data_IF_649782991707
#
_entry.id   IF_649782991707
#
_cell.length_a   1.000
_cell.length_b   1.000
_cell.length_c   1.000
_cell.angle_alpha   90.00
_cell.angle_beta   90.00
_cell.angle_gamma   90.00
#
_symmetry.space_group_name_H-M   'P 1'
#
loop_
_entity.id
_entity.type
_entity.pdbx_description
1 polymer ?
#
# COMPACT_ATOMS: atom_id res chain seq x y z
N UNK A 1 32.72 -18.04 25.81
CA UNK A 1 33.45 -19.20 26.94
C UNK A 1 31.99 -20.01 27.76
N UNK A 2 31.73 -20.95 28.11
CA UNK A 2 30.53 -21.46 28.14
C UNK A 2 31.33 -21.91 29.81
N UNK A 3 30.27 -21.66 30.55
CA UNK A 3 29.94 -22.05 32.38
C UNK A 3 29.54 -22.93 32.06
N UNK A 4 30.50 -23.88 32.81
CA UNK A 4 30.56 -25.55 32.55
C UNK A 4 30.31 -25.69 34.78
N UNK A 5 28.94 -25.09 35.08
CA UNK A 5 28.45 -25.82 35.87
C UNK A 5 27.14 -26.94 36.18
N UNK A 6 27.56 -27.94 35.90
CA UNK A 6 26.98 -29.05 35.24
C UNK A 6 26.52 -29.56 36.19
N UNK A 7 25.03 -29.41 36.83
CA UNK A 7 24.38 -30.52 37.91
C UNK A 7 23.03 -31.40 36.94
N UNK A 8 23.21 -32.88 36.85
CA UNK A 8 22.56 -33.29 35.90
C UNK A 8 20.91 -33.09 35.88
N UNK A 9 20.60 -32.31 36.62
CA UNK A 9 19.45 -31.88 36.76
C UNK A 9 19.08 -30.03 36.30
N UNK A 10 20.08 -29.59 35.65
CA UNK A 10 19.84 -28.43 35.06
C UNK A 10 20.13 -28.57 33.60
N UNK A 11 18.76 -28.12 32.99
CA UNK A 11 18.47 -28.10 31.45
C UNK A 11 18.78 -26.92 30.64
N UNK A 12 19.60 -26.21 31.34
CA UNK A 12 19.69 -24.44 31.01
C UNK A 12 21.21 -24.09 30.83
N UNK A 13 21.87 -24.13 29.43
CA UNK A 13 23.03 -23.70 29.69
C UNK A 13 23.63 -21.87 29.15
N UNK A 14 23.39 -21.84 30.17
CA UNK A 14 23.38 -19.95 30.33
C UNK A 14 25.10 -19.38 29.44
N UNK A 15 25.35 -18.67 28.42
CA UNK A 15 25.92 -18.08 27.42
C UNK A 15 26.46 -17.19 28.47
N UNK A 16 27.80 -16.95 28.49
CA UNK A 16 28.06 -15.60 28.97
C UNK A 16 28.39 -14.69 28.00
N UNK A 17 27.69 -14.32 27.13
CA UNK A 17 27.85 -12.94 26.44
C UNK A 17 26.37 -12.93 25.51
N UNK A 18 25.46 -14.21 25.92
CA UNK A 18 24.55 -13.64 25.50
C UNK A 18 23.32 -12.67 24.58
N UNK A 19 24.00 -11.53 25.10
CA UNK A 19 23.36 -10.16 24.43
C UNK A 19 24.18 -10.09 23.23
N UNK A 20 25.55 -10.32 23.15
CA UNK A 20 26.18 -10.25 21.63
C UNK A 20 26.41 -11.70 21.00
N UNK A 21 26.14 -12.53 21.32
CA UNK A 21 25.56 -13.84 20.65
C UNK A 21 24.30 -13.71 19.76
N UNK A 22 23.85 -12.95 20.71
CA UNK A 22 21.65 -12.60 19.68
C UNK A 22 21.95 -11.50 18.76
N UNK A 23 23.06 -10.25 19.26
CA UNK A 23 23.08 -9.01 18.16
C UNK A 23 23.87 -9.81 16.70
N UNK A 24 24.97 -10.92 17.23
CA UNK A 24 25.63 -11.03 15.76
C UNK A 24 24.75 -12.30 15.02
N UNK A 25 23.87 -13.12 15.71
CA UNK A 25 22.90 -13.58 15.02
C UNK A 25 21.64 -12.96 14.56
N UNK A 26 21.34 -11.84 15.38
CA UNK A 26 20.18 -11.14 14.57
C UNK A 26 20.65 -10.28 13.34
N UNK A 27 22.08 -10.04 12.93
CA UNK A 27 22.79 -9.12 12.21
C UNK A 27 23.44 -10.17 11.12
N UNK A 28 23.45 -11.40 11.57
CA UNK A 28 23.63 -12.55 10.22
C UNK A 28 22.32 -12.88 9.79
N UNK A 29 21.17 -13.04 10.55
CA UNK A 29 20.08 -12.95 10.00
C UNK A 29 19.61 -12.24 9.14
N UNK A 30 19.65 -11.20 9.33
CA UNK A 30 19.05 -9.86 8.52
C UNK A 30 20.17 -9.77 7.53
N UNK A 31 21.29 -9.90 7.54
CA UNK A 31 22.58 -9.55 6.37
C UNK A 31 22.07 -11.06 5.66
N UNK A 32 21.42 -11.98 5.66
CA UNK A 32 21.75 -13.53 4.90
C UNK A 32 19.88 -13.09 4.59
N UNK A 33 18.86 -12.75 4.98
CA UNK A 33 17.57 -12.72 4.72
C UNK A 33 17.90 -11.06 3.77
N UNK A 34 18.67 -10.08 3.58
CA UNK A 34 18.93 -8.80 2.94
C UNK A 34 19.55 -9.84 1.12
N UNK A 35 20.68 -10.16 1.85
CA UNK A 35 21.14 -11.07 0.74
C UNK A 35 20.22 -11.89 -0.31
N UNK A 36 19.29 -12.96 0.71
CA UNK A 36 18.50 -13.77 -0.08
C UNK A 36 17.84 -12.89 -0.69
N UNK A 37 16.84 -12.08 -0.27
CA UNK A 37 15.91 -11.12 -1.01
C UNK A 37 16.25 -10.50 -2.54
N UNK A 38 17.54 -10.07 -2.55
CA UNK A 38 18.32 -9.93 -3.31
C UNK A 38 18.54 -11.05 -4.25
N UNK A 39 18.78 -12.12 -3.77
CA UNK A 39 19.90 -13.00 -4.81
C UNK A 39 17.81 -13.76 -4.86
N UNK A 40 16.93 -13.85 -4.52
CA UNK A 40 15.88 -14.68 -4.97
C UNK A 40 15.26 -13.62 -6.14
N UNK A 41 15.72 -11.77 -6.07
CA UNK A 41 15.75 -11.43 -7.23
C UNK A 41 16.75 -11.76 -8.30
N UNK A 42 17.93 -12.25 -7.77
CA UNK A 42 18.80 -13.33 -9.03
C UNK A 42 19.13 -14.31 -9.37
N UNK A 43 18.12 -15.25 -8.72
CA UNK A 43 18.12 -16.84 -8.97
C UNK A 43 16.90 -16.98 -9.09
N UNK A 44 16.71 -16.93 -10.70
CA UNK A 44 15.70 -17.60 -11.03
C UNK A 44 14.59 -18.72 -10.38
N UNK A 45 13.63 -18.66 -9.65
CA UNK A 45 12.94 -19.57 -9.17
C UNK A 45 12.76 -20.39 -10.59
N UNK A 46 13.35 -22.03 -10.06
CA UNK A 46 12.73 -22.73 -10.91
C UNK A 46 11.69 -23.53 -11.10
N UNK A 47 10.66 -23.75 -11.69
CA UNK A 47 9.56 -23.95 -11.66
C UNK A 47 9.67 -25.13 -12.02
N UNK A 48 9.80 -26.39 -11.21
CA UNK A 48 9.48 -27.54 -10.94
C UNK A 48 7.69 -27.80 -10.74
N UNK A 49 7.13 -27.83 -11.72
CA UNK A 49 5.96 -28.01 -11.81
C UNK A 49 5.17 -29.54 -10.52
N UNK A 50 4.74 -29.16 -9.88
CA UNK A 50 3.84 -30.26 -9.41
C UNK A 50 2.46 -29.58 -8.95
N UNK A 51 1.26 -29.72 -9.75
CA UNK A 51 0.53 -29.01 -9.52
C UNK A 51 -0.45 -29.94 -8.54
N UNK A 52 -0.22 -29.53 -7.08
CA UNK A 52 -1.14 -29.21 -6.17
C UNK A 52 -2.36 -28.55 -6.56
N UNK A 53 -3.64 -28.89 -7.14
CA UNK A 53 -4.60 -27.56 -7.14
C UNK A 53 -4.89 -27.60 -5.92
N UNK A 54 -4.86 -26.38 -5.25
CA UNK A 54 -5.67 -25.50 -4.59
C UNK A 54 -6.60 -24.53 -4.86
N UNK A 55 -7.55 -23.93 -5.46
CA UNK A 55 -8.72 -23.30 -6.50
C UNK A 55 -8.70 -22.21 -5.18
N UNK A 56 -8.15 -20.89 -5.13
CA UNK A 56 -8.13 -19.55 -4.39
C UNK A 56 -8.87 -18.93 -5.87
N UNK A 57 -10.55 -18.18 -5.54
CA UNK A 57 -11.12 -17.38 -6.10
C UNK A 57 -10.72 -16.48 -6.51
N UNK A 58 -10.16 -16.07 -7.71
CA UNK A 58 -9.63 -14.62 -8.44
C UNK A 58 -10.89 -14.57 -9.40
N UNK A 59 -11.76 -13.60 -9.42
CA UNK A 59 -12.63 -12.82 -10.24
C UNK A 59 -12.38 -12.02 -11.31
N UNK A 60 -10.69 -12.60 -12.25
CA UNK A 60 -10.53 -11.89 -13.42
C UNK A 60 -10.58 -12.54 -14.52
N UNK A 61 -11.60 -12.48 -15.45
CA UNK A 61 -12.40 -12.59 -16.40
C UNK A 61 -13.38 -12.02 -16.85
N UNK A 62 -14.05 -11.32 -17.11
CA UNK A 62 -14.74 -10.61 -18.59
C UNK A 62 -14.84 -9.38 -19.35
N UNK A 63 -13.81 -9.29 -20.30
CA UNK A 63 -13.97 -8.05 -21.34
C UNK A 63 -13.18 -7.65 -21.78
N UNK A 64 -12.59 -8.88 -22.87
CA UNK A 64 -11.69 -8.53 -23.99
C UNK A 64 -12.12 -9.65 -25.04
N UNK A 65 -13.18 -9.12 -25.53
CA UNK A 65 -13.78 -9.46 -27.09
C UNK A 65 -14.18 -8.61 -28.05
N UNK A 66 -13.38 -8.45 -28.62
CA UNK A 66 -13.66 -7.75 -29.91
C UNK A 66 -14.17 -8.55 -30.74
N UNK A 67 -15.02 -8.68 -31.52
CA UNK A 67 -15.89 -8.57 -32.52
C UNK A 67 -17.60 -8.90 -32.87
N UNK A 68 -18.33 -8.01 -33.77
CA UNK A 68 -19.01 -8.43 -34.48
C UNK A 68 -20.74 -8.40 -33.74
N UNK A 69 -21.36 -7.08 -33.99
CA UNK A 69 -22.72 -7.45 -34.27
C UNK A 69 -23.39 -6.29 -35.04
N UNK A 70 -23.73 -6.60 -36.49
CA UNK A 70 -24.03 -5.97 -37.36
C UNK A 70 -26.09 -6.29 -36.46
N UNK A 71 -26.38 -4.82 -37.46
CA UNK A 71 -28.09 -5.18 -37.07
C UNK A 71 -28.75 -5.95 -37.53
N UNK A 72 -29.94 -5.85 -36.26
CA UNK A 72 -31.76 -6.35 -36.63
C UNK A 72 -32.44 -5.99 -35.64
N UNK A 73 -33.00 -4.58 -35.99
CA UNK A 73 -34.27 -4.50 -35.18
C UNK A 73 -35.14 -5.21 -34.95
N UNK A 74 -36.02 -5.30 -33.71
CA UNK A 74 -37.12 -5.90 -33.40
C UNK A 74 -37.61 -4.91 -32.30
N UNK A 75 -38.64 -4.96 -32.03
CA UNK A 75 -39.59 -3.89 -31.47
C UNK A 75 -40.45 -4.52 -30.31
N UNK A 76 -40.45 -3.34 -28.97
CA UNK A 76 -41.32 -3.24 -28.24
C UNK A 76 -41.44 -4.59 -27.34
N UNK A 77 -41.75 -3.38 -25.71
CA UNK A 77 -42.47 -3.68 -25.08
C UNK A 77 -42.39 -2.51 -23.78
N UNK A 78 -43.36 -1.41 -23.56
CA UNK A 78 -43.07 -0.40 -22.58
C UNK A 78 -43.61 -1.16 -21.25
N UNK A 79 -43.03 -1.17 -20.37
CA UNK A 79 -43.81 -0.66 -18.89
C UNK A 79 -43.76 0.57 -18.38
N UNK A 80 -44.62 1.66 -18.00
CA UNK A 80 -44.34 3.17 -17.53
C UNK A 80 -43.93 2.63 -15.78
N UNK A 81 -42.90 2.94 -15.78
CA UNK A 81 -42.58 3.36 -14.23
C UNK A 81 -42.91 5.03 -13.84
N UNK A 82 -43.38 5.57 -13.21
CA UNK A 82 -43.96 6.53 -12.65
C UNK A 82 -43.09 6.96 -11.28
N UNK A 83 -42.16 7.92 -11.51
CA UNK A 83 -41.46 8.84 -10.74
C UNK A 83 -42.45 9.74 -9.73
N UNK A 84 -42.19 9.75 -8.21
CA UNK A 84 -42.63 10.91 -7.45
C UNK A 84 -41.62 12.00 -7.34
N UNK A 85 -41.78 12.94 -7.63
CA UNK A 85 -41.04 14.44 -7.55
C UNK A 85 -41.00 14.54 -6.46
N UNK A 86 -39.76 14.64 -6.22
CA UNK A 86 -38.85 14.97 -4.68
C UNK A 86 -37.69 15.72 -5.13
N UNK A 87 -37.38 16.58 -4.78
CA UNK A 87 -35.79 17.93 -4.87
C UNK A 87 -34.96 17.44 -4.24
N UNK A 88 -33.96 16.49 -5.09
CA UNK A 88 -32.60 16.56 -4.69
C UNK A 88 -31.90 17.05 -5.02
N UNK A 89 -31.60 18.01 -3.76
CA UNK A 89 -30.44 19.48 -3.39
C UNK A 89 -29.06 18.46 -4.01
N UNK A 90 -28.80 18.63 -5.09
CA UNK A 90 -27.11 18.44 -5.35
C UNK A 90 -25.70 19.56 -4.97
N UNK A 91 -25.46 19.44 -3.81
CA UNK A 91 -24.60 20.19 -3.20
C UNK A 91 -23.01 19.79 -4.11
N UNK A 92 -23.01 20.10 -5.12
CA UNK A 92 -21.54 19.76 -6.01
C UNK A 92 -20.52 20.52 -5.73
N UNK A 93 -19.76 20.57 -4.88
CA UNK A 93 -18.43 21.11 -4.84
C UNK A 93 -17.58 20.41 -5.61
N UNK A 94 -17.75 21.97 -6.42
CA UNK A 94 -16.71 21.57 -7.81
C UNK A 94 -15.23 21.75 -7.14
N UNK A 95 -14.42 20.95 -6.96
CA UNK A 95 -13.15 21.73 -7.43
C UNK A 95 -12.86 22.41 -8.28
N UNK A 96 -12.83 24.15 -8.26
CA UNK A 96 -11.92 24.12 -9.55
C UNK A 96 -10.43 24.06 -9.17
N UNK A 97 -9.96 23.31 -10.45
CA UNK A 97 -8.75 23.46 -10.75
C UNK A 97 -8.51 24.60 -12.01
N UNK A 98 -7.12 25.75 -11.94
CA UNK A 98 -7.32 26.44 -12.59
C UNK A 98 -7.10 26.19 -14.04
N UNK A 99 -8.38 26.90 -15.05
CA UNK A 99 -8.10 26.36 -16.39
C UNK A 99 -7.02 27.77 -16.93
N UNK A 100 -5.86 27.00 -17.07
CA UNK A 100 -4.77 27.65 -18.34
C UNK A 100 -5.74 27.67 -19.83
N UNK A 101 -6.58 29.08 -20.48
CA UNK A 101 -6.89 29.63 -21.31
C UNK A 101 -5.62 29.67 -22.35
N UNK A 102 -5.48 28.33 -23.23
CA UNK A 102 -4.82 28.20 -24.12
C UNK A 102 -5.39 28.30 -25.49
N UNK A 103 -4.73 30.03 -26.43
CA UNK A 103 -5.43 30.47 -27.74
C UNK A 103 -5.24 29.77 -28.77
N UNK A 104 -5.88 29.64 -29.84
CA UNK A 104 -5.91 28.48 -30.51
C UNK A 104 -4.43 29.45 -31.76
N UNK A 105 -4.07 28.52 -32.41
CA UNK A 105 -2.71 28.90 -33.19
C UNK A 105 -2.75 29.78 -34.47
N UNK A 106 -2.24 30.98 -34.75
CA UNK A 106 -2.10 31.49 -35.99
C UNK A 106 -0.42 30.99 -35.99
N UNK A 107 0.93 30.44 -36.63
CA UNK A 107 1.16 30.30 -37.60
C UNK A 107 2.02 28.93 -37.56
N UNK A 108 2.25 28.46 -38.66
CA UNK A 108 3.57 26.88 -39.26
C UNK A 108 4.44 27.57 -38.76
N UNK A 109 4.85 27.26 -37.99
CA UNK A 109 6.18 26.66 -37.58
C UNK A 109 7.16 25.67 -37.82
N UNK A 110 7.75 25.82 -38.53
CA UNK A 110 8.55 24.19 -39.38
C UNK A 110 9.24 23.75 -37.80
N UNK A 111 8.49 22.37 -37.67
CA UNK A 111 9.38 21.62 -36.53
C UNK A 111 10.37 21.02 -37.45
N UNK A 112 11.45 21.67 -36.55
CA UNK A 112 13.04 21.43 -36.63
C UNK A 112 13.35 20.54 -35.65
N UNK A 113 13.44 19.14 -35.51
CA UNK A 113 13.28 18.43 -34.60
C UNK A 113 14.46 18.50 -33.07
N UNK A 114 13.35 18.51 -32.38
CA UNK A 114 13.90 19.37 -31.31
C UNK A 114 14.66 18.08 -30.57
N UNK A 115 15.93 18.03 -30.44
CA UNK A 115 16.73 16.84 -29.40
C UNK A 115 16.13 16.62 -28.29
N UNK A 116 15.69 15.24 -28.31
CA UNK A 116 14.85 14.93 -26.82
C UNK A 116 16.20 15.58 -26.52
N UNK A 117 16.14 15.91 -24.80
CA UNK A 117 16.86 16.20 -23.88
C UNK A 117 16.99 14.76 -23.34
N UNK A 118 18.34 14.29 -23.41
CA UNK A 118 18.78 12.75 -22.78
C UNK A 118 18.55 13.38 -21.11
N UNK A 119 17.25 12.69 -20.68
CA UNK A 119 16.99 12.29 -19.16
C UNK A 119 17.86 12.08 -18.44
N UNK A 120 18.80 12.84 -17.62
CA UNK A 120 19.83 12.79 -16.49
C UNK A 120 19.40 11.97 -15.47
N UNK A 121 17.88 11.04 -15.13
CA UNK A 121 17.96 10.05 -14.24
C UNK A 121 18.67 8.87 -14.52
N UNK A 122 18.86 8.46 -13.53
CA UNK A 122 19.72 7.10 -13.60
C UNK A 122 19.30 5.89 -14.19
N UNK A 123 17.97 6.39 -14.85
CA UNK A 123 17.31 5.04 -15.31
C UNK A 123 16.54 5.94 -16.44
N UNK A 124 15.94 4.81 -17.27
CA UNK A 124 14.76 5.25 -18.65
C UNK A 124 14.01 4.59 -18.12
N UNK A 125 12.40 5.40 -18.17
CA UNK A 125 10.75 5.06 -17.86
C UNK A 125 10.72 4.21 -19.49
N UNK A 126 10.39 2.68 -19.62
CA UNK A 126 9.93 2.51 -20.96
C UNK A 126 8.67 2.57 -20.89
N UNK A 127 7.72 2.33 -19.79
CA UNK A 127 6.21 2.56 -20.04
C UNK A 127 5.75 1.97 -18.67
N UNK A 128 4.10 1.55 -18.77
CA UNK A 128 3.54 1.00 -17.66
C UNK A 128 2.87 -0.69 -18.34
N UNK A 129 2.65 -1.41 -18.29
CA UNK A 129 2.46 -2.82 -18.03
C UNK A 129 1.08 -2.92 -17.66
N UNK A 130 0.27 -3.51 -18.06
CA UNK A 130 -1.07 -4.22 -17.40
C UNK A 130 -1.60 -2.97 -16.32
N UNK A 131 -1.61 -1.45 -16.37
CA UNK A 131 -1.77 -0.49 -15.39
C UNK A 131 -1.12 -1.00 -13.99
N UNK A 132 -0.51 -1.74 -13.97
CA UNK A 132 -0.10 -2.27 -12.81
C UNK A 132 1.74 -2.64 -12.25
N UNK A 133 2.41 -2.22 -13.41
CA UNK A 133 3.57 -2.25 -12.88
C UNK A 133 4.04 -1.29 -14.22
N UNK A 134 5.46 -0.77 -13.87
CA UNK A 134 6.05 0.35 -14.34
C UNK A 134 7.94 -0.61 -14.59
N UNK A 135 7.57 -0.59 -16.11
CA UNK A 135 9.00 -0.91 -16.78
C UNK A 135 10.34 0.18 -16.76
N UNK A 136 11.29 -0.32 -16.05
CA UNK A 136 12.52 0.38 -16.08
C UNK A 136 13.65 -0.24 -17.03
N UNK A 137 14.44 0.70 -17.27
CA UNK A 137 15.65 0.20 -18.25
C UNK A 137 17.19 1.18 -17.33
N UNK A 138 17.64 0.32 -16.87
CA UNK A 138 18.85 0.85 -15.86
C UNK A 138 20.45 -0.06 -16.30
N UNK A 139 21.09 0.60 -16.14
CA UNK A 139 22.84 0.08 -16.46
C UNK A 139 23.01 -1.13 -16.01
N UNK A 140 22.30 -2.09 -15.09
CA UNK A 140 22.09 -3.31 -14.66
C UNK A 140 21.15 -4.10 -15.48
N UNK A 141 20.39 -3.80 -16.01
CA UNK A 141 19.52 -4.67 -17.18
C UNK A 141 18.04 -3.69 -16.95
N UNK A 142 16.79 -4.44 -16.97
CA UNK A 142 15.51 -4.02 -17.05
C UNK A 142 15.07 -4.45 -15.63
N UNK A 143 14.31 -3.59 -15.07
CA UNK A 143 13.51 -3.82 -13.97
C UNK A 143 12.01 -3.67 -13.89
N UNK A 144 11.23 -4.26 -13.16
CA UNK A 144 9.88 -4.35 -13.31
C UNK A 144 9.62 -4.07 -12.11
N UNK A 145 8.75 -3.11 -11.80
CA UNK A 145 8.09 -2.39 -10.58
C UNK A 145 6.85 -2.34 -10.63
N UNK A 146 6.49 -3.18 -8.98
CA UNK A 146 4.75 -3.27 -8.69
C UNK A 146 4.50 -1.75 -8.35
N UNK A 147 3.49 -0.98 -9.19
CA UNK A 147 3.39 0.38 -8.48
C UNK A 147 2.54 0.62 -7.53
N UNK A 148 1.91 -0.59 -7.29
CA UNK A 148 1.11 -0.58 -5.66
C UNK A 148 1.85 -0.98 -4.66
N UNK A 149 2.61 -1.75 -4.37
CA UNK A 149 3.47 -2.05 -3.69
C UNK A 149 4.20 -0.95 -3.30
N UNK A 150 5.15 -0.46 -4.21
CA UNK A 150 5.88 0.48 -4.55
C UNK A 150 5.74 2.03 -3.78
N UNK A 151 3.97 2.50 -4.03
CA UNK A 151 3.37 3.36 -3.88
C UNK A 151 2.95 2.90 -1.78
N UNK A 152 2.41 1.89 -1.72
CA UNK A 152 2.37 1.61 -0.30
C UNK A 152 3.43 1.47 0.65
N UNK A 153 4.96 1.64 0.10
CA UNK A 153 5.88 1.78 1.04
C UNK A 153 6.70 3.23 0.87
N UNK A 154 6.59 4.38 -0.44
CA UNK A 154 5.98 5.30 -0.27
C UNK A 154 5.43 6.02 0.84
N UNK A 155 3.72 5.81 0.60
CA UNK A 155 2.99 6.35 1.66
C UNK A 155 3.24 6.16 3.33
N UNK A 156 3.81 4.52 3.34
CA UNK A 156 3.97 3.65 4.92
C UNK A 156 5.23 4.95 5.43
N UNK A 157 6.25 4.64 4.51
CA UNK A 157 7.52 5.85 4.98
C UNK A 157 7.35 7.34 5.32
N UNK A 158 6.91 8.33 4.57
CA UNK A 158 6.16 9.26 4.76
C UNK A 158 5.13 9.49 5.94
N UNK A 159 4.44 8.54 6.45
CA UNK A 159 3.66 8.49 7.54
C UNK A 159 4.45 8.34 8.43
N UNK A 160 5.61 7.52 8.31
CA UNK A 160 6.18 7.29 9.68
C UNK A 160 7.45 7.98 9.41
N UNK A 161 8.10 8.75 8.48
CA UNK A 161 9.08 10.16 9.00
C UNK A 161 8.46 11.41 9.43
N UNK A 162 7.14 11.17 9.21
CA UNK A 162 6.70 12.51 9.77
C UNK A 162 6.81 12.59 11.24
N UNK A 163 7.26 13.95 11.54
CA UNK A 163 7.65 14.18 12.89
C UNK A 163 6.13 14.19 14.07
N UNK A 164 6.17 12.96 14.66
CA UNK A 164 5.35 13.07 15.24
C UNK A 164 5.53 14.10 16.66
N UNK A 165 4.99 15.22 16.34
CA UNK A 165 5.44 16.31 17.89
C UNK A 165 4.24 15.15 18.66
N UNK A 166 5.25 14.66 19.75
CA UNK A 166 4.56 13.01 20.57
C UNK A 166 3.64 13.07 21.16
N UNK A 167 2.34 11.73 20.40
CA UNK A 167 1.46 11.56 20.42
C UNK A 167 0.28 12.97 20.33
N UNK A 168 0.94 13.65 19.04
CA UNK A 168 -0.52 14.90 18.75
C UNK A 168 -1.40 14.52 18.22
N UNK A 169 -2.76 13.87 18.62
CA UNK A 169 -3.72 13.89 18.67
C UNK A 169 -4.52 15.36 17.74
N UNK A 170 -4.73 14.70 16.37
CA UNK A 170 -5.77 15.50 16.04
C UNK A 170 -7.39 15.75 16.39
N UNK A 171 -7.69 16.59 17.66
CA UNK A 171 -9.21 16.83 18.01
C UNK A 171 -10.04 16.95 16.61
N UNK A 172 -11.35 16.29 16.55
CA UNK A 172 -12.18 16.37 15.62
C UNK A 172 -13.19 17.87 16.06
N UNK A 173 -13.58 19.21 14.95
CA UNK A 173 -14.34 19.92 15.71
C UNK A 173 -15.99 19.40 15.75
N UNK A 174 -16.01 18.85 15.25
CA UNK A 174 -17.30 17.96 15.37
C UNK A 174 -17.18 16.72 15.50
N UNK A 175 -17.75 16.10 16.31
CA UNK A 175 -17.09 13.98 17.22
C UNK A 175 -17.88 13.63 16.20
N UNK A 176 -17.30 11.91 15.60
CA UNK A 176 -18.02 11.34 14.66
C UNK A 176 -18.80 10.55 16.15
N UNK A 177 -20.26 10.83 15.67
CA UNK A 177 -21.41 9.49 16.04
C UNK A 177 -21.02 8.35 15.70
N UNK A 178 -20.59 7.24 16.31
CA UNK A 178 -20.91 6.15 15.79
C UNK A 178 -21.82 4.79 16.86
N UNK A 179 -22.65 4.44 16.29
CA UNK A 179 -23.76 3.21 16.02
C UNK A 179 -22.82 2.04 16.01
N UNK A 180 -22.54 1.69 17.16
CA UNK A 180 -21.58 0.21 17.41
C UNK A 180 -22.71 -1.17 17.91
N UNK A 181 -22.13 -2.29 17.24
CA UNK A 181 -22.98 -3.66 18.17
C UNK A 181 -22.30 -3.59 19.74
N UNK A 182 -23.37 -4.43 19.99
CA UNK A 182 -22.65 -4.94 21.68
C UNK A 182 -21.08 -5.63 21.87
N UNK A 183 -20.86 -6.05 20.16
CA UNK A 183 -19.87 -6.89 20.47
C UNK A 183 -18.74 -5.54 20.27
N UNK A 184 -18.89 -4.59 19.65
CA UNK A 184 -17.91 -3.36 19.16
C UNK A 184 -17.81 -2.91 20.33
N UNK A 185 -18.94 -2.34 21.17
CA UNK A 185 -18.84 -1.82 22.39
C UNK A 185 -17.91 -2.37 23.33
N UNK A 186 -17.92 -3.75 23.40
CA UNK A 186 -16.86 -4.59 24.45
C UNK A 186 -15.48 -4.53 24.12
N UNK A 187 -15.09 -4.14 22.81
CA UNK A 187 -13.79 -3.78 22.61
C UNK A 187 -13.57 -2.62 22.55
N UNK A 188 -14.41 -1.37 22.36
CA UNK A 188 -14.71 -0.14 22.62
C UNK A 188 -13.89 0.18 24.03
N UNK A 189 -14.83 -0.49 24.80
CA UNK A 189 -14.41 -0.34 26.49
C UNK A 189 -13.08 -1.28 26.80
N UNK A 190 -12.93 -1.91 26.31
CA UNK A 190 -11.20 -2.85 26.45
C UNK A 190 -10.49 -1.93 26.15
N UNK A 191 -10.32 -1.72 24.93
CA UNK A 191 -9.21 -1.03 23.65
C UNK A 191 -9.04 0.17 24.37
N UNK A 192 -9.73 1.15 24.66
CA UNK A 192 -10.11 2.78 25.69
C UNK A 192 -8.62 3.25 25.43
N UNK A 193 -7.84 2.77 26.51
CA UNK A 193 -6.27 2.98 26.73
C UNK A 193 -5.30 3.06 25.50
N UNK A 194 -5.71 2.02 24.49
CA UNK A 194 -4.49 1.51 23.38
C UNK A 194 -5.27 2.20 22.60
N UNK A 195 -6.41 2.15 22.22
CA UNK A 195 -6.76 3.27 21.07
C UNK A 195 -6.43 4.63 22.13
N UNK A 196 -6.26 5.48 22.61
CA UNK A 196 -5.68 6.69 23.17
C UNK A 196 -4.00 6.25 22.87
N UNK A 197 -3.37 5.26 23.29
CA UNK A 197 -2.16 5.57 23.26
C UNK A 197 -1.29 5.61 21.61
N UNK A 198 -2.50 5.43 20.65
CA UNK A 198 -2.17 5.25 19.42
C UNK A 198 -2.86 6.40 18.61
N UNK A 199 -3.51 7.32 19.20
CA UNK A 199 -4.41 8.85 19.01
C UNK A 199 -5.72 9.07 18.87
N UNK A 200 -6.38 7.40 18.60
CA UNK A 200 -7.94 7.70 18.82
C UNK A 200 -8.23 7.99 20.37
N UNK A 201 -9.20 8.74 20.46
CA UNK A 201 -10.22 8.93 22.03
C UNK A 201 -12.04 8.73 21.50
N UNK A 202 -11.90 7.94 22.26
CA UNK A 202 -13.04 7.74 21.68
C UNK A 202 -14.21 7.32 23.52
N UNK A 203 -15.40 7.73 23.26
CA UNK A 203 -16.58 8.32 24.40
C UNK A 203 -17.70 7.40 24.09
N UNK A 204 -18.41 7.01 25.34
CA UNK A 204 -19.72 6.44 25.76
C UNK A 204 -20.38 7.77 25.74
N UNK A 205 -21.08 7.64 24.54
CA UNK A 205 -22.51 8.59 24.73
C UNK A 205 -24.01 8.28 24.92
N UNK A 206 -24.24 7.07 25.37
CA UNK A 206 -25.48 6.22 26.00
C UNK A 206 -25.89 5.20 24.79
N UNK A 207 -26.55 3.89 25.80
CA UNK A 207 -26.96 3.18 24.77
C UNK A 207 -25.53 2.34 24.33
N UNK A 208 -25.78 2.83 22.80
CA UNK A 208 -25.00 1.76 21.85
C UNK A 208 -24.30 2.72 21.11
N UNK A 209 -24.05 3.87 21.30
CA UNK A 209 -23.88 4.72 20.55
C UNK A 209 -22.08 5.33 21.43
N UNK A 210 -21.35 6.15 20.53
CA UNK A 210 -20.09 6.11 20.95
C UNK A 210 -19.71 7.39 20.07
N UNK A 211 -18.95 8.44 20.80
CA UNK A 211 -18.57 9.85 20.10
C UNK A 211 -17.32 9.52 19.86
N UNK A 212 -16.17 9.79 18.62
CA UNK A 212 -14.80 9.59 18.29
C UNK A 212 -14.90 11.47 18.60
N UNK A 213 -13.84 11.77 18.91
CA UNK A 213 -13.54 12.59 19.22
C UNK A 213 -11.85 13.12 18.88
N UNK A 214 -11.24 12.41 18.79
CA UNK A 214 -9.58 12.78 18.56
C UNK A 214 -9.45 11.43 17.52
N UNK A 215 -8.50 11.68 16.49
CA UNK A 215 -7.83 10.41 15.71
C UNK A 215 -6.06 11.32 15.52
N UNK A 216 -5.38 10.04 15.08
CA UNK A 216 -4.16 10.34 14.83
C UNK A 216 -3.68 10.97 13.86
N UNK A 217 -3.22 12.19 13.91
CA UNK A 217 -2.55 13.54 12.45
C UNK A 217 -2.28 12.73 11.39
N UNK A 218 -1.77 11.55 11.47
CA UNK A 218 -2.07 11.08 9.93
C UNK A 218 -2.83 10.49 9.20
N UNK A 219 -4.17 10.75 10.01
CA UNK A 219 -5.60 10.46 9.26
C UNK A 219 -5.98 12.28 8.67
N UNK A 220 -5.55 13.05 9.44
CA UNK A 220 -6.01 14.38 9.34
C UNK A 220 -6.50 14.85 7.99
N UNK A 221 -5.92 14.82 6.96
CA UNK A 221 -6.56 15.04 5.34
C UNK A 221 -7.40 13.81 4.65
N UNK A 222 -7.84 13.01 5.18
CA UNK A 222 -8.99 11.65 4.82
C UNK A 222 -9.85 10.98 5.65
N UNK A 223 -9.67 11.21 6.92
CA UNK A 223 -9.86 10.26 7.58
C UNK A 223 -11.64 10.01 7.34
N UNK A 224 -12.05 8.34 7.23
CA UNK A 224 -13.54 7.94 7.04
C UNK A 224 -13.53 7.51 8.27
N UNK A 225 -15.21 7.54 8.61
CA UNK A 225 -15.65 6.83 9.88
C UNK A 225 -15.55 5.03 9.82
N UNK A 226 -15.80 4.84 8.50
CA UNK A 226 -15.92 3.41 7.87
C UNK A 226 -14.27 2.56 8.80
N UNK A 227 -13.26 3.01 8.23
CA UNK A 227 -11.86 3.08 8.36
C UNK A 227 -11.64 2.90 10.14
N UNK A 228 -12.47 3.88 10.56
CA UNK A 228 -12.03 3.23 11.76
C UNK A 228 -13.30 1.92 12.46
N UNK A 229 -14.40 1.29 11.72
CA UNK A 229 -14.52 0.19 11.94
C UNK A 229 -13.96 -0.77 11.96
N UNK A 230 -13.11 -0.49 10.37
CA UNK A 230 -12.38 -1.88 10.10
C UNK A 230 -11.13 -2.11 10.84
N UNK A 231 -11.12 -0.89 11.83
CA UNK A 231 -9.92 -1.01 12.87
C UNK A 231 -10.43 -1.62 14.16
N UNK A 232 -11.75 -1.40 14.41
CA UNK A 232 -12.22 -2.31 15.16
C UNK A 232 -12.52 -3.63 15.14
N UNK A 233 -12.73 -4.17 13.98
CA UNK A 233 -13.16 -5.44 13.83
C UNK A 233 -11.44 -6.07 14.16
N UNK A 234 -10.23 -5.46 13.72
CA UNK A 234 -8.93 -6.15 13.75
C UNK A 234 -8.54 -6.13 15.19
N UNK A 235 -9.06 -5.50 16.20
CA UNK A 235 -8.87 -5.41 17.34
C UNK A 235 -9.47 -6.26 18.09
N UNK A 236 -10.64 -6.47 17.63
CA UNK A 236 -11.55 -7.98 18.26
C UNK A 236 -10.86 -9.13 18.08
N UNK A 237 -10.50 -9.35 16.81
CA UNK A 237 -9.85 -10.44 15.99
C UNK A 237 -8.28 -10.98 16.39
N UNK A 238 -7.85 -9.91 17.33
CA UNK A 238 -6.20 -10.44 17.90
C UNK A 238 -5.10 -9.41 18.35
N UNK A 239 -5.67 -7.88 18.22
CA UNK A 239 -4.83 -7.09 18.70
C UNK A 239 -4.59 -7.07 20.02
N UNK A 240 -5.50 -7.28 20.93
CA UNK A 240 -5.50 -7.53 22.19
C UNK A 240 -4.22 -7.42 23.35
N UNK A 241 -3.31 -8.47 22.43
CA UNK A 241 -1.92 -8.91 23.30
C UNK A 241 -0.47 -8.24 22.47
N UNK A 242 -1.06 -7.02 21.20
CA UNK A 242 -0.04 -6.17 20.99
C UNK A 242 0.36 -5.36 21.99
N UNK A 243 2.10 -5.18 21.63
CA UNK A 243 2.58 -3.79 21.78
C UNK A 243 2.13 -2.56 21.46
N UNK A 244 1.57 -1.82 21.67
CA UNK A 244 1.66 -0.27 21.35
C UNK A 244 2.09 0.14 20.20
N UNK A 245 3.70 -0.26 19.99
CA UNK A 245 4.26 0.07 18.86
C UNK A 245 3.99 -0.63 18.00
N UNK A 246 3.65 -1.99 17.99
CA UNK A 246 3.14 -3.19 16.49
C UNK A 246 1.41 -2.53 16.55
N UNK A 247 0.99 -2.42 17.27
CA UNK A 247 -0.42 -1.58 16.95
C UNK A 247 -0.52 -0.36 16.01
N UNK A 248 0.34 0.56 16.57
CA UNK A 248 0.71 1.61 15.45
C UNK A 248 1.42 1.39 14.35
N UNK A 249 1.98 0.31 14.36
CA UNK A 249 2.84 -0.18 12.70
C UNK A 249 1.73 -0.38 11.99
N UNK A 250 0.40 -1.36 12.73
CA UNK A 250 -0.72 -1.97 12.30
C UNK A 250 -1.27 -0.68 11.16
N UNK A 251 -1.56 -0.17 12.69
CA UNK A 251 -2.76 1.39 11.47
C UNK A 251 -1.82 2.09 10.39
N UNK A 252 -0.47 2.36 10.30
CA UNK A 252 0.57 3.27 9.41
C UNK A 252 0.21 1.91 8.06
N UNK A 253 0.08 0.74 8.17
CA UNK A 253 0.28 0.10 6.99
C UNK A 253 -0.95 -0.03 6.60
N UNK A 254 -2.19 -0.20 7.47
CA UNK A 254 -3.58 0.23 6.64
C UNK A 254 -3.89 1.32 6.02
N UNK A 255 -3.65 2.44 6.15
CA UNK A 255 -3.13 4.07 5.92
C UNK A 255 -2.69 3.92 4.75
N UNK A 256 -1.22 3.14 4.24
CA UNK A 256 -0.48 2.96 3.48
C UNK A 256 -1.64 2.16 2.06
N UNK A 257 -2.13 1.28 2.62
CA UNK A 257 -2.85 0.89 1.95
C UNK A 257 -3.75 1.13 1.48
N UNK A 258 -5.02 2.41 1.84
CA UNK A 258 -6.10 2.62 2.01
C UNK A 258 -6.21 3.82 0.74
N UNK A 259 -4.30 4.94 0.73
CA UNK A 259 -3.83 5.14 0.29
C UNK A 259 -2.95 5.45 -1.24
N UNK A 260 -2.82 4.43 -1.22
CA UNK A 260 -2.02 3.19 -2.27
C UNK A 260 -2.86 3.91 -3.68
N UNK A 261 -2.02 3.78 -4.88
CA UNK A 261 -2.52 3.83 -6.00
C UNK A 261 -3.52 2.56 -5.88
N UNK A 262 -4.51 2.52 -7.25
CA UNK A 262 -5.60 1.47 -7.24
C UNK A 262 -5.14 0.73 -8.57
N UNK A 263 -5.12 -0.86 -8.16
CA UNK A 263 -4.88 -2.09 -9.32
C UNK A 263 -6.18 -1.21 -10.25
N UNK A 264 -5.18 -1.39 -11.72
CA UNK A 264 -5.29 -0.72 -13.21
C UNK A 264 -5.70 0.94 -13.30
N UNK A 265 -4.96 1.43 -12.31
CA UNK A 265 -4.67 3.17 -12.54
C UNK A 265 -3.49 3.19 -13.19
N UNK A 266 -4.30 3.67 -14.24
CA UNK A 266 -3.11 4.36 -15.46
C UNK A 266 -2.34 5.72 -15.41
N UNK A 267 -0.88 5.94 -15.22
CA UNK A 267 0.08 6.66 -14.69
C UNK A 267 0.45 7.51 -15.80
N UNK A 268 0.57 8.84 -15.79
CA UNK A 268 1.90 9.67 -16.74
C UNK A 268 3.25 9.70 -16.33
N UNK A 269 3.87 9.51 -17.49
CA UNK A 269 5.38 9.54 -17.29
C UNK A 269 5.80 10.45 -15.88
N UNK A 270 5.44 11.40 -15.68
CA UNK A 270 5.85 12.14 -15.04
C UNK A 270 5.73 11.79 -13.12
N UNK A 271 4.29 11.32 -13.07
CA UNK A 271 3.64 10.51 -12.11
C UNK A 271 4.59 9.30 -11.81
N UNK A 272 4.76 7.87 -12.89
CA UNK A 272 6.08 7.05 -12.75
C UNK A 272 7.07 7.58 -12.05
N UNK A 273 8.13 8.59 -12.53
CA UNK A 273 9.37 8.93 -12.32
C UNK A 273 8.80 9.95 -10.97
N UNK A 274 8.06 10.52 -10.73
CA UNK A 274 7.76 10.61 -9.15
C UNK A 274 7.70 9.63 -7.96
N UNK A 275 7.25 8.25 -8.72
CA UNK A 275 6.91 7.40 -7.43
C UNK A 275 8.34 6.95 -7.33
N UNK A 276 8.86 6.56 -8.95
CA UNK A 276 10.13 6.11 -8.90
C UNK A 276 11.68 7.17 -7.25
N UNK A 277 11.45 7.74 -8.04
CA UNK A 277 12.14 8.71 -6.83
C UNK A 277 11.88 8.60 -5.87
N UNK A 278 10.97 9.01 -5.41
CA UNK A 278 10.54 8.50 -3.53
C UNK A 278 10.54 6.93 -3.00
N UNK A 279 10.08 6.23 -4.03
CA UNK A 279 10.71 4.69 -3.77
C UNK A 279 11.84 4.67 -3.80
N UNK A 280 13.05 5.02 -4.29
CA UNK A 280 14.65 5.10 -3.49
C UNK A 280 15.21 5.47 -2.98
N UNK A 281 14.45 6.49 -2.54
CA UNK A 281 14.92 7.65 -1.30
C UNK A 281 14.55 6.35 -0.19
N UNK A 282 13.38 5.78 0.03
CA UNK A 282 13.03 5.01 0.98
C UNK A 282 14.25 3.86 1.23
N UNK A 283 13.94 3.77 2.87
CA UNK A 283 15.03 3.17 4.01
C UNK A 283 15.04 1.60 3.21
N UNK A 284 13.87 1.11 2.77
CA UNK A 284 13.37 -0.15 2.38
C UNK A 284 12.83 -0.05 1.05
N UNK A 285 13.47 0.01 0.20
CA UNK A 285 12.75 0.34 -1.38
C UNK A 285 12.44 -1.23 -1.62
N UNK A 286 13.15 -2.26 -1.89
CA UNK A 286 13.00 -3.33 -2.37
C UNK A 286 11.30 -4.16 -1.71
N UNK A 287 10.85 -3.54 -0.44
CA UNK A 287 10.04 -4.39 0.20
C UNK A 287 8.80 -3.81 0.11
N UNK A 288 7.71 -3.75 0.01
CA UNK A 288 6.37 -3.12 0.72
C UNK A 288 5.94 -3.42 1.61
N UNK A 289 5.25 -2.72 3.21
CA UNK A 289 5.21 -2.98 4.37
C UNK A 289 4.59 -4.28 4.78
N UNK A 290 3.87 -4.66 3.70
CA UNK A 290 3.04 -6.35 3.87
C UNK A 290 4.77 -7.45 3.57
N UNK A 291 5.30 -6.90 3.41
CA UNK A 291 6.55 -8.02 3.22
C UNK A 291 6.72 -8.12 1.42
N UNK A 292 5.86 -7.95 0.34
CA UNK A 292 6.04 -8.32 -0.84
C UNK A 292 6.80 -7.49 -1.58
N UNK A 293 7.85 -7.98 -2.50
CA UNK A 293 8.81 -7.44 -3.14
C UNK A 293 7.86 -6.38 -4.12
N UNK A 294 8.75 -5.11 -4.23
CA UNK A 294 8.11 -3.40 -4.83
C UNK A 294 8.91 -3.55 -6.01
N UNK A 295 9.61 -4.14 -6.11
CA UNK A 295 10.38 -4.29 -7.51
C UNK A 295 11.04 -6.09 -7.98
N UNK A 296 11.57 -6.41 -9.22
CA UNK A 296 12.57 -7.26 -9.81
C UNK A 296 13.46 -6.95 -10.72
N UNK A 297 14.74 -7.44 -10.90
CA UNK A 297 15.46 -7.13 -11.45
C UNK A 297 16.17 -8.45 -12.46
N UNK A 298 16.38 -7.88 -14.07
CA UNK A 298 16.43 -8.99 -14.59
C UNK A 298 17.51 -8.22 -15.46
N UNK A 299 18.91 -8.71 -15.14
CA UNK A 299 20.39 -8.08 -15.23
C UNK A 299 20.41 -8.58 -17.05
N UNK A 300 21.26 -7.83 -17.86
CA UNK A 300 21.59 -8.00 -19.00
C UNK A 300 22.31 -9.42 -18.78
N UNK A 301 22.96 -10.36 -18.44
CA UNK A 301 23.09 -11.66 -18.32
C UNK A 301 22.07 -12.38 -18.39
N UNK A 302 21.48 -12.12 -16.90
CA UNK A 302 19.68 -12.75 -16.92
C UNK A 302 19.07 -13.01 -18.39
N UNK A 303 18.96 -11.82 -19.03
CA UNK A 303 18.56 -11.78 -20.07
C UNK A 303 18.92 -12.35 -21.40
N UNK A 304 20.33 -12.20 -21.50
CA UNK A 304 20.80 -12.94 -22.56
C UNK A 304 20.49 -14.31 -22.14
N UNK A 305 20.87 -15.55 -21.23
CA UNK A 305 20.50 -16.53 -21.14
C UNK A 305 18.64 -16.48 -21.26
N UNK A 306 17.89 -16.42 -21.55
CA UNK A 306 16.65 -16.66 -21.04
C UNK A 306 16.37 -16.42 -22.64
N UNK A 307 16.92 -15.97 -23.88
CA UNK A 307 16.82 -16.11 -25.35
C UNK A 307 18.09 -17.01 -26.21
N UNK A 308 18.85 -17.41 -25.32
CA UNK A 308 20.27 -18.31 -25.83
C UNK A 308 20.13 -19.05 -24.79
N UNK A 309 19.24 -20.21 -24.87
CA UNK A 309 19.56 -21.29 -23.21
C UNK A 309 20.34 -22.73 -24.29
#
# INVERSE_FOLDING_TARGET
MVDVNVHPAKIEVRLSEERQIAAIVLRTLRDALQQAATTTAAAGVQWTGTSARQAIPHDYAQGFTSNELQAKNEVAATVPIQQPDVPISFYHHKEVWPTVSIAEPADVVTVTNAEAKESTLPYKVLGQVLASYIGIERDSGLWIVDQHAAHERVIYERLTNQPTRGGVVTQLLVPYTLEVSGREAIVLENAQAELAAIGFEVEHFGGNTWALRSIPDVYRARFKPDEFFDLLADWGEGWSGLKPDEKRERVLIRLACAGAIKAGQRLHTAEMVGLLDQLWQSKLPFTCPHGRPTALEFSAEQLFRLFHP
#
